data_IF_279141538276
#
_entry.id   IF_279141538276
#
_cell.length_a   1.000
_cell.length_b   1.000
_cell.length_c   1.000
_cell.angle_alpha   90.00
_cell.angle_beta   90.00
_cell.angle_gamma   90.00
#
_symmetry.space_group_name_H-M   'P 1'
#
loop_
_entity.id
_entity.type
_entity.pdbx_description
1 polymer ?
#
# COMPACT_ATOMS: atom_id res chain seq x y z
N UNK A 1 9.02 -26.77 18.66
CA UNK A 1 8.61 -26.46 17.56
C UNK A 1 8.17 -24.83 18.51
N UNK A 2 9.45 -23.85 17.34
CA UNK A 2 9.55 -22.01 17.88
C UNK A 2 8.34 -21.66 17.64
N UNK A 3 7.13 -20.98 17.88
CA UNK A 3 6.04 -20.55 17.34
C UNK A 3 7.03 -19.05 17.39
N UNK A 4 6.94 -18.82 15.58
CA UNK A 4 7.65 -17.36 15.26
C UNK A 4 6.75 -16.44 15.30
N UNK A 5 6.75 -15.83 16.22
CA UNK A 5 5.72 -14.32 16.50
C UNK A 5 6.00 -13.96 14.88
N UNK A 6 4.42 -14.03 14.48
CA UNK A 6 4.03 -13.32 13.08
C UNK A 6 4.21 -11.29 13.07
N UNK A 7 5.50 -11.10 13.08
CA UNK A 7 5.30 -9.73 12.67
C UNK A 7 4.47 -9.48 12.09
N UNK A 8 3.33 -8.91 12.20
CA UNK A 8 2.06 -8.35 10.91
C UNK A 8 2.84 -8.07 9.63
N UNK A 9 2.61 -9.25 8.71
CA UNK A 9 2.96 -9.21 7.07
C UNK A 9 2.95 -7.72 6.83
N UNK A 10 4.47 -6.80 6.68
CA UNK A 10 4.09 -5.98 6.25
C UNK A 10 3.47 -5.74 4.91
N UNK A 11 2.04 -4.92 5.24
CA UNK A 11 1.72 -4.38 4.06
C UNK A 11 0.31 -3.44 4.32
N UNK A 12 0.19 -2.56 3.73
CA UNK A 12 -0.18 -1.47 4.06
C UNK A 12 -1.76 -1.56 3.23
N UNK A 13 -1.92 -2.88 3.05
CA UNK A 13 -3.48 -3.19 2.71
C UNK A 13 -4.59 -2.56 3.34
N UNK A 14 -5.52 -1.90 3.19
CA UNK A 14 -6.78 -1.57 3.71
C UNK A 14 -8.33 -2.88 3.25
N UNK A 15 -7.82 -3.62 3.06
CA UNK A 15 -8.97 -4.14 2.59
C UNK A 15 -9.66 -3.69 1.28
N UNK A 16 -9.45 -2.90 0.79
CA UNK A 16 -10.03 -2.03 -0.27
C UNK A 16 -9.29 -2.04 -1.87
N UNK A 17 -9.83 -2.41 -2.28
CA UNK A 17 -9.13 -2.86 -3.74
C UNK A 17 -9.64 -2.32 -4.97
N UNK A 18 -9.75 -0.85 -4.71
CA UNK A 18 -10.21 -0.50 -6.11
C UNK A 18 -9.39 0.17 -6.62
N UNK A 19 -8.51 -0.20 -7.68
CA UNK A 19 -7.36 1.06 -8.70
C UNK A 19 -8.23 1.99 -9.69
N UNK A 20 -7.75 2.67 -9.34
CA UNK A 20 -8.35 4.36 -10.00
C UNK A 20 -7.65 4.86 -11.40
N UNK A 21 -8.46 4.00 -12.31
CA UNK A 21 -7.44 4.47 -13.43
C UNK A 21 -6.93 5.62 -14.11
N UNK A 22 -7.39 6.78 -13.46
CA UNK A 22 -6.58 8.55 -13.63
C UNK A 22 -5.60 8.13 -13.04
N UNK A 23 -5.14 8.02 -11.60
CA UNK A 23 -3.83 8.08 -11.31
C UNK A 23 -3.12 6.73 -10.75
N UNK A 24 -4.00 5.83 -11.62
CA UNK A 24 -3.34 4.43 -11.61
C UNK A 24 -2.87 3.45 -9.65
N UNK A 25 -3.52 4.50 -8.58
CA UNK A 25 -3.26 4.04 -7.56
C UNK A 25 -4.36 3.08 -7.32
N UNK A 26 -4.09 2.33 -6.48
CA UNK A 26 -5.43 2.00 -5.20
C UNK A 26 -5.57 2.70 -4.54
N UNK A 27 -7.00 2.90 -4.33
CA UNK A 27 -7.71 4.37 -3.35
C UNK A 27 -7.40 3.63 -2.11
N UNK A 28 -7.63 2.36 -1.54
CA UNK A 28 -7.33 2.24 -0.11
C UNK A 28 -5.57 2.34 0.28
N UNK A 29 -5.15 1.51 -0.32
CA UNK A 29 -3.72 1.37 -0.11
C UNK A 29 -2.79 2.19 -0.83
N UNK A 30 -3.20 3.20 -2.01
CA UNK A 30 -1.65 3.53 -2.40
C UNK A 30 -1.08 3.34 -3.65
N UNK A 31 -0.92 1.94 -3.43
CA UNK A 31 0.29 1.19 -4.37
C UNK A 31 -0.44 0.88 -5.81
N UNK A 32 0.76 1.33 -6.57
CA UNK A 32 0.11 0.71 -8.38
C UNK A 32 -0.02 -1.14 -8.45
N UNK A 33 -0.50 -1.24 -9.77
CA UNK A 33 -1.06 -2.62 -9.60
C UNK A 33 0.19 -3.62 -9.91
N UNK A 34 1.12 -3.14 -10.32
CA UNK A 34 2.24 -3.65 -10.79
C UNK A 34 3.16 -3.91 -8.85
N UNK A 35 3.18 -2.78 -7.93
CA UNK A 35 3.55 -3.05 -6.56
C UNK A 35 2.71 -4.55 -5.84
N UNK A 36 1.50 -4.28 -6.19
CA UNK A 36 0.49 -5.27 -5.65
C UNK A 36 0.73 -6.74 -6.34
N UNK A 37 1.32 -6.61 -7.52
CA UNK A 37 1.38 -7.96 -7.77
C UNK A 37 2.81 -8.52 -7.77
N UNK A 38 3.47 -7.78 -7.36
CA UNK A 38 5.30 -8.46 -7.47
C UNK A 38 5.46 -8.19 -5.26
N UNK A 39 3.97 -7.62 -4.71
CA UNK A 39 4.60 -7.58 -3.30
C UNK A 39 4.74 -8.86 -2.71
N UNK A 40 4.08 -10.09 -3.17
CA UNK A 40 4.73 -11.37 -2.40
C UNK A 40 6.49 -11.95 -2.22
N UNK A 41 6.95 -11.45 -3.32
CA UNK A 41 8.47 -11.06 -3.91
C UNK A 41 9.03 -10.17 -3.34
N UNK A 42 8.68 -9.29 -2.92
CA UNK A 42 9.81 -7.79 -2.72
C UNK A 42 10.09 -8.26 -1.22
N UNK A 43 11.61 -8.37 -0.89
CA UNK A 43 12.04 -8.27 0.50
C UNK A 43 11.55 -6.80 1.08
N UNK A 44 11.47 -7.06 2.66
CA UNK A 44 11.24 -6.42 4.01
C UNK A 44 11.68 -4.74 3.88
N UNK A 45 13.03 -4.54 3.64
CA UNK A 45 13.05 -3.15 2.96
C UNK A 45 12.38 -2.94 1.66
N UNK A 46 12.19 -3.41 0.81
CA UNK A 46 11.95 -2.90 -0.24
C UNK A 46 10.28 -2.61 -0.03
N UNK A 47 9.27 -3.89 0.94
CA UNK A 47 8.06 -3.38 0.61
C UNK A 47 7.96 -1.78 2.09
N UNK A 48 9.09 -1.77 2.95
CA UNK A 48 9.42 -0.80 3.80
C UNK A 48 9.65 0.39 3.17
N UNK A 49 10.31 0.66 2.10
CA UNK A 49 10.81 1.58 0.65
C UNK A 49 9.45 1.77 0.32
N UNK A 50 8.56 1.70 -0.23
CA UNK A 50 7.21 1.26 -0.73
C UNK A 50 6.15 1.99 0.44
N UNK A 51 6.04 1.19 1.33
CA UNK A 51 5.22 2.01 2.28
C UNK A 51 5.52 3.56 2.65
N UNK A 52 6.91 3.81 2.61
CA UNK A 52 7.30 5.15 3.17
C UNK A 52 6.81 6.12 1.93
N UNK A 53 6.52 5.87 1.18
CA UNK A 53 5.67 6.83 0.16
C UNK A 53 4.59 6.47 -0.34
N UNK A 54 3.98 5.85 0.70
CA UNK A 54 2.13 5.93 -0.19
C UNK A 54 1.54 6.35 0.42
N UNK A 55 1.67 7.55 1.79
CA UNK A 55 0.79 8.49 2.39
C UNK A 55 1.17 10.00 1.43
N UNK A 56 1.98 10.36 0.99
CA UNK A 56 2.31 11.21 -0.19
C UNK A 56 2.02 11.00 -1.26
N UNK A 57 1.82 9.53 -2.16
CA UNK A 57 0.76 9.75 -2.69
C UNK A 57 -0.74 9.71 -2.99
N UNK A 58 -0.97 9.02 -1.57
CA UNK A 58 -2.57 9.34 -1.01
C UNK A 58 -3.00 11.00 -1.18
N UNK A 59 -2.20 11.70 -0.37
CA UNK A 59 -2.54 13.00 -0.16
C UNK A 59 -2.35 13.74 -1.12
N UNK A 60 -1.47 13.30 -2.81
CA UNK A 60 -1.24 14.19 -4.10
C UNK A 60 -2.90 13.55 -4.75
N UNK A 61 -3.01 12.42 -5.06
CA UNK A 61 -3.67 12.11 -5.87
C UNK A 61 -5.16 11.83 -5.35
N UNK A 62 -5.69 11.94 -4.49
CA UNK A 62 -6.62 12.23 -3.53
C UNK A 62 -6.94 13.19 -2.33
N UNK A 63 -6.57 14.92 -3.03
CA UNK A 63 -6.69 15.47 -1.61
C UNK A 63 -7.76 15.89 -1.29
N UNK A 64 -8.87 15.59 -1.48
CA UNK A 64 -10.48 15.80 -1.31
C UNK A 64 -10.54 14.55 -0.29
N UNK A 65 -9.78 13.48 -0.09
CA UNK A 65 -10.47 12.55 0.90
C UNK A 65 -9.95 12.77 2.50
N UNK A 66 -8.75 13.58 2.39
CA UNK A 66 -8.36 14.34 3.69
C UNK A 66 -9.30 15.07 4.43
N UNK A 67 -10.19 16.02 3.38
CA UNK A 67 -10.85 17.04 3.73
C UNK A 67 -12.36 15.89 4.08
N UNK A 68 -12.26 14.81 3.98
CA UNK A 68 -13.80 13.93 4.11
C UNK A 68 -13.23 13.04 5.75
N UNK A 69 -12.45 12.91 5.94
CA UNK A 69 -12.19 12.04 7.32
C UNK A 69 -12.19 13.53 8.19
#
# INVERSE_FOLDING_TARGET
>A
MTATLSKKASSPCTKVCVLDAVTGLCEGCGRTRDEIGLWGSLSEPQRLAVMAVLPERLRRAYPERDLRA
#
